data_IF_481464563568
#
_entry.id   IF_481464563568
#
_cell.length_a   1.000
_cell.length_b   1.000
_cell.length_c   1.000
_cell.angle_alpha   90.00
_cell.angle_beta   90.00
_cell.angle_gamma   90.00
#
_symmetry.space_group_name_H-M   'P 1'
#
loop_
_entity.id
_entity.type
_entity.pdbx_description
1 polymer ?
#
# COMPACT_ATOMS: atom_id res chain seq x y z
N UNK A 1 -4.31 16.83 -11.01
CA UNK A 1 -5.11 16.74 -12.33
C UNK A 1 -6.21 15.26 -12.02
N UNK A 2 -7.01 15.23 -11.73
CA UNK A 2 -7.46 13.75 -10.96
C UNK A 2 -8.06 12.63 -11.97
N UNK A 3 -7.56 11.40 -11.33
CA UNK A 3 -7.49 10.65 -12.53
C UNK A 3 -9.00 9.38 -12.14
N UNK A 4 -9.23 8.68 -13.32
CA UNK A 4 -9.97 7.39 -13.43
C UNK A 4 -9.20 6.16 -13.72
N UNK A 5 -9.34 5.44 -12.28
CA UNK A 5 -8.40 4.10 -12.47
C UNK A 5 -9.39 2.97 -12.74
N UNK A 6 -10.02 2.30 -14.40
CA UNK A 6 -10.10 1.58 -14.12
C UNK A 6 -9.57 -0.44 -13.79
N UNK A 7 -10.64 -0.65 -12.91
CA UNK A 7 -10.07 -2.29 -12.26
C UNK A 7 -11.60 -3.13 -12.46
N UNK A 8 -11.11 -3.86 -13.05
CA UNK A 8 -12.47 -5.02 -13.57
C UNK A 8 -11.94 -6.42 -13.17
N UNK A 9 -13.14 -6.90 -12.56
CA UNK A 9 -12.93 -8.45 -11.95
C UNK A 9 -12.52 -9.77 -13.83
N UNK A 10 -13.09 -9.05 -14.66
CA UNK A 10 -12.58 -9.81 -15.61
C UNK A 10 -12.40 -8.28 -16.83
N UNK A 11 -11.03 -9.30 -17.19
CA UNK A 11 -10.95 -8.28 -18.86
C UNK A 11 -11.51 -8.97 -19.78
N UNK A 12 -11.95 -8.05 -20.95
CA UNK A 12 -12.64 -8.70 -22.01
C UNK A 12 -11.28 -9.27 -23.31
N UNK A 13 -10.25 -8.80 -22.90
CA UNK A 13 -9.36 -9.98 -23.29
C UNK A 13 -7.70 -10.26 -22.65
N UNK A 14 -7.98 -11.70 -22.87
CA UNK A 14 -6.22 -12.05 -22.24
C UNK A 14 -5.16 -11.57 -22.53
N UNK A 15 -5.53 -10.47 -23.50
CA UNK A 15 -3.80 -10.11 -24.22
C UNK A 15 -2.82 -9.52 -23.13
N UNK A 16 -3.85 -9.01 -22.26
CA UNK A 16 -2.76 -8.42 -21.35
C UNK A 16 -3.16 -8.82 -19.72
N UNK A 17 -1.67 -9.43 -19.31
CA UNK A 17 -2.52 -9.88 -17.82
C UNK A 17 -1.72 -8.57 -16.80
N UNK A 18 -2.40 -7.69 -16.41
CA UNK A 18 -2.24 -6.85 -15.65
C UNK A 18 -2.56 -7.21 -14.40
N UNK A 19 -1.78 -6.85 -13.12
CA UNK A 19 -1.23 -7.06 -12.45
C UNK A 19 -1.80 -6.40 -10.63
N UNK A 20 -3.15 -5.54 -11.55
CA UNK A 20 -3.55 -4.94 -10.33
C UNK A 20 -3.88 -5.36 -9.04
N UNK A 21 -3.54 -4.20 -7.81
CA UNK A 21 -4.29 -5.12 -6.64
C UNK A 21 -4.53 -3.54 -5.97
N UNK A 22 -5.87 -4.21 -5.32
CA UNK A 22 -7.01 -2.76 -4.69
C UNK A 22 -5.90 -1.69 -4.21
N UNK A 23 -6.06 -0.80 -3.57
CA UNK A 23 -5.38 -0.11 -2.66
C UNK A 23 -3.72 -0.95 -2.45
N UNK A 24 -3.15 -1.04 -3.06
CA UNK A 24 -1.93 -1.69 -2.95
C UNK A 24 -0.88 -0.91 -4.48
N UNK A 25 -1.20 -1.35 -5.77
CA UNK A 25 -0.70 -1.03 -6.42
C UNK A 25 -1.77 -0.96 -7.78
N UNK A 26 -1.55 -0.25 -9.05
CA UNK A 26 -1.83 -0.40 -10.04
C UNK A 26 -1.32 -0.24 -11.40
N UNK A 27 -1.26 -1.61 -12.32
CA UNK A 27 -0.42 -1.45 -13.40
C UNK A 27 -0.75 -1.43 -14.98
N UNK A 28 -0.43 -0.39 -15.44
CA UNK A 28 -0.55 0.38 -16.91
C UNK A 28 0.36 0.61 -17.55
N UNK A 29 0.15 0.32 -18.86
CA UNK A 29 0.71 0.59 -20.38
C UNK A 29 1.11 2.15 -20.38
N UNK A 30 2.56 2.11 -21.08
CA UNK A 30 3.55 3.16 -21.47
C UNK A 30 2.72 4.25 -21.73
N UNK A 31 1.14 4.18 -22.66
CA UNK A 31 0.03 5.22 -23.09
C UNK A 31 -0.31 5.79 -21.85
N UNK A 32 -0.71 5.48 -20.40
CA UNK A 32 -0.77 6.68 -19.50
C UNK A 32 0.86 6.88 -18.70
N UNK A 33 1.82 7.22 -19.11
CA UNK A 33 2.80 7.36 -18.41
C UNK A 33 2.79 8.78 -17.95
N UNK A 34 2.32 9.51 -19.02
CA UNK A 34 1.76 11.06 -18.96
C UNK A 34 0.87 11.44 -18.20
N UNK A 35 -0.28 10.46 -17.88
CA UNK A 35 -1.16 11.04 -17.06
C UNK A 35 -1.01 10.74 -15.59
N UNK A 36 -0.57 9.77 -15.27
CA UNK A 36 -0.16 8.86 -13.92
C UNK A 36 1.05 9.41 -13.30
N UNK A 37 0.67 10.73 -12.47
CA UNK A 37 2.05 11.71 -12.15
C UNK A 37 2.26 11.25 -10.37
N UNK A 38 2.74 10.95 -9.88
CA UNK A 38 3.21 11.02 -8.02
C UNK A 38 2.26 12.17 -7.77
N UNK A 39 1.71 11.80 -6.66
CA UNK A 39 0.82 13.03 -5.99
C UNK A 39 -0.48 12.85 -6.34
N UNK A 40 -0.94 12.79 -7.70
CA UNK A 40 -2.38 12.75 -8.17
C UNK A 40 -3.33 12.01 -7.34
N UNK A 41 -4.87 12.58 -7.37
CA UNK A 41 -5.81 12.04 -6.97
C UNK A 41 -6.25 11.11 -7.96
N UNK A 42 -6.93 10.03 -7.44
CA UNK A 42 -7.76 9.29 -8.25
C UNK A 42 -9.34 8.66 -7.88
N UNK A 43 -9.64 8.33 -8.28
CA UNK A 43 -10.98 7.66 -8.05
C UNK A 43 -11.13 5.98 -8.55
N UNK A 44 -11.17 4.93 -8.39
CA UNK A 44 -11.49 3.46 -8.71
C UNK A 44 -12.68 3.22 -9.34
N UNK A 45 -12.93 2.67 -11.05
CA UNK A 45 -13.68 2.97 -11.68
C UNK A 45 -13.87 0.92 -12.06
N UNK A 46 -15.29 0.79 -11.99
CA UNK A 46 -15.82 -0.93 -12.16
C UNK A 46 -16.72 -0.91 -13.63
N UNK A 47 -15.89 -1.23 -14.49
CA UNK A 47 -16.66 -1.74 -15.65
C UNK A 47 -17.94 -2.86 -15.34
N UNK A 48 -18.73 -2.85 -16.64
CA UNK A 48 -20.10 -4.02 -16.40
C UNK A 48 -19.81 -5.21 -16.57
N UNK A 49 -18.38 -5.65 -16.68
CA UNK A 49 -18.63 -7.45 -16.60
C UNK A 49 -17.94 -7.70 -15.33
N UNK A 50 -18.34 -9.00 -14.91
CA UNK A 50 -18.14 -9.74 -13.83
C UNK A 50 -17.78 -10.77 -13.83
N UNK A 51 -17.19 -11.98 -13.20
CA UNK A 51 -16.85 -13.40 -12.78
C UNK A 51 -17.80 -14.13 -13.33
N UNK A 52 -18.90 -13.62 -13.00
CA UNK A 52 -20.03 -14.69 -13.22
C UNK A 52 -20.48 -15.08 -14.60
N UNK A 53 -19.55 -13.99 -15.64
CA UNK A 53 -20.62 -13.84 -16.84
C UNK A 53 -21.49 -12.86 -17.05
N UNK A 54 -22.46 -12.61 -15.95
CA UNK A 54 -23.30 -11.58 -15.53
C UNK A 54 -23.11 -10.24 -15.53
N UNK A 55 -23.47 -8.97 -16.78
CA UNK A 55 -23.22 -7.35 -16.29
C UNK A 55 -23.63 -7.02 -15.11
N UNK A 56 -22.99 -6.57 -14.39
CA UNK A 56 -23.26 -6.22 -13.08
C UNK A 56 -23.51 -3.82 -13.68
N UNK A 57 -23.53 -3.72 -12.83
CA UNK A 57 -23.91 -1.67 -12.86
C UNK A 57 -22.05 -1.69 -12.87
N UNK A 58 -21.62 -0.64 -13.64
CA UNK A 58 -20.97 -0.01 -13.52
C UNK A 58 -20.70 1.02 -12.27
N UNK A 59 -19.46 1.28 -11.58
CA UNK A 59 -19.69 2.20 -10.61
C UNK A 59 -18.07 2.57 -10.24
N UNK A 60 -18.05 3.26 -9.06
CA UNK A 60 -16.61 3.99 -8.85
C UNK A 60 -16.98 3.46 -7.30
N UNK A 61 -15.90 2.80 -6.61
CA UNK A 61 -15.98 1.83 -5.29
C UNK A 61 -14.62 2.47 -4.45
N UNK A 62 -14.36 3.14 -4.75
CA UNK A 62 -13.32 3.68 -4.14
C UNK A 62 -11.56 5.00 -4.59
N UNK A 63 -11.07 5.51 -3.79
CA UNK A 63 -10.61 6.49 -4.14
C UNK A 63 -8.90 6.58 -3.24
N UNK A 64 -7.94 7.23 -3.97
CA UNK A 64 -6.82 7.30 -3.55
C UNK A 64 -5.72 8.46 -3.80
N UNK A 65 -4.24 8.59 -3.53
CA UNK A 65 -3.51 8.79 -4.62
C UNK A 65 -2.11 8.09 -5.05
N UNK A 66 -2.02 8.41 -6.48
CA UNK A 66 -0.74 7.91 -7.23
C UNK A 66 0.42 8.22 -6.01
N UNK A 67 1.00 7.01 -5.44
CA UNK A 67 2.03 6.86 -4.59
C UNK A 67 3.55 6.54 -5.70
N UNK A 68 4.44 6.42 -5.47
CA UNK A 68 5.83 6.05 -6.27
C UNK A 68 5.35 4.97 -7.29
N UNK A 69 6.21 5.69 -8.71
CA UNK A 69 5.99 4.94 -9.63
C UNK A 69 7.21 4.10 -10.53
N UNK A 70 7.35 2.75 -10.49
CA UNK A 70 8.14 1.81 -11.18
C UNK A 70 7.98 1.37 -12.08
N UNK A 71 9.06 1.02 -13.24
CA UNK A 71 9.07 0.22 -14.74
C UNK A 71 8.88 -1.04 -14.04
N UNK A 72 7.59 -1.72 -14.88
CA UNK A 72 7.48 -3.18 -14.94
C UNK A 72 9.19 -4.19 -14.95
N UNK A 73 9.01 -5.08 -13.72
CA UNK A 73 10.41 -5.57 -13.65
C UNK A 73 10.36 -6.32 -14.88
N UNK A 74 9.68 -7.03 -15.38
CA UNK A 74 9.16 -8.34 -16.29
C UNK A 74 10.26 -7.60 -17.69
N UNK A 75 11.73 -8.10 -18.27
CA UNK A 75 12.24 -7.88 -19.37
C UNK A 75 11.30 -7.14 -20.66
N UNK A 76 10.23 -8.32 -20.92
CA UNK A 76 9.66 -7.73 -22.24
C UNK A 76 8.51 -6.43 -22.04
N UNK A 77 8.83 -5.98 -20.54
CA UNK A 77 7.65 -5.58 -20.32
C UNK A 77 8.70 -3.60 -20.05
N UNK A 78 9.79 -4.05 -20.48
CA UNK A 78 11.44 -2.89 -19.95
C UNK A 78 11.41 -2.43 -21.09
N UNK A 79 11.65 -3.47 -22.46
CA UNK A 79 11.40 -2.85 -24.00
C UNK A 79 10.70 -2.91 -24.86
N UNK A 80 10.26 -2.26 -26.08
CA UNK A 80 9.57 -2.55 -27.08
C UNK A 80 8.05 -1.57 -27.08
N UNK A 81 7.06 -2.38 -27.14
CA UNK A 81 5.80 -2.07 -27.64
C UNK A 81 4.75 -2.27 -26.64
N UNK A 82 5.58 -3.37 -25.30
CA UNK A 82 4.51 -3.71 -24.13
C UNK A 82 5.00 -3.22 -23.27
N UNK A 83 5.80 -1.97 -22.79
CA UNK A 83 6.18 -1.16 -22.32
C UNK A 83 5.51 -0.72 -21.22
N UNK A 84 5.43 -1.70 -20.28
CA UNK A 84 4.29 -0.77 -18.62
C UNK A 84 5.24 -0.86 -17.34
N UNK A 85 4.44 -0.04 -16.72
CA UNK A 85 5.02 0.86 -15.63
C UNK A 85 3.96 0.27 -13.93
N UNK A 86 4.48 0.04 -13.02
CA UNK A 86 3.56 -0.05 -11.74
C UNK A 86 3.37 1.75 -11.21
N UNK A 87 2.42 1.88 -10.53
CA UNK A 87 2.34 2.92 -9.38
C UNK A 87 1.73 2.62 -8.04
N UNK A 88 2.38 2.32 -6.87
CA UNK A 88 1.89 2.73 -5.32
C UNK A 88 0.18 3.40 -5.24
N UNK A 89 -0.45 3.13 -4.85
CA UNK A 89 -1.39 3.12 -4.17
C UNK A 89 -1.68 3.86 -2.55
N UNK A 90 -1.39 5.20 -2.92
CA UNK A 90 -1.32 5.73 -1.20
C UNK A 90 -3.10 6.27 -0.73
N UNK A 91 -2.81 6.32 0.48
CA UNK A 91 -4.23 6.59 0.99
C UNK A 91 -5.21 6.19 0.43
N UNK A 92 -5.27 4.76 0.42
CA UNK A 92 -6.51 4.00 0.12
C UNK A 92 -7.54 3.79 0.64
N UNK A 93 -8.77 4.63 0.25
CA UNK A 93 -9.86 4.50 1.01
C UNK A 93 -11.53 4.29 0.06
N UNK A 94 -11.78 2.48 0.62
CA UNK A 94 -12.91 2.27 0.12
C UNK A 94 -13.87 3.40 0.05
N UNK A 95 -15.17 3.29 -0.47
CA UNK A 95 -16.38 3.95 -0.59
C UNK A 95 -17.03 3.12 0.59
N UNK A 96 -17.90 3.72 1.44
CA UNK A 96 -18.53 2.91 2.10
C UNK A 96 -19.88 2.15 1.14
N UNK A 97 -20.30 3.09 0.34
CA UNK A 97 -21.44 2.75 -1.13
C UNK A 97 -20.38 2.80 -2.57
N UNK A 98 -20.57 2.02 -3.28
CA UNK A 98 -20.34 1.97 -4.25
C UNK A 98 -21.11 3.03 -5.10
N UNK A 99 -20.76 4.24 -6.02
CA UNK A 99 -21.50 4.85 -6.53
C UNK A 99 -21.39 5.04 -8.18
N UNK A 100 -23.34 4.93 -8.24
CA UNK A 100 -23.64 4.46 -9.80
C UNK A 100 -22.55 5.40 -10.54
N UNK A 101 -22.06 4.22 -12.32
CA UNK A 101 -21.64 5.11 -13.03
C UNK A 101 -22.20 6.15 -13.76
N UNK A 102 -23.69 6.02 -13.59
CA UNK A 102 -25.04 6.14 -14.73
C UNK A 102 -25.92 6.82 -13.37
N UNK A 103 -26.47 8.21 -13.48
CA UNK A 103 -27.81 8.37 -12.47
C UNK A 103 -29.03 8.95 -13.66
N UNK A 104 -30.03 8.58 -13.15
CA UNK A 104 -30.87 8.72 -14.09
C UNK A 104 -30.57 8.66 -15.82
N UNK A 105 -30.16 7.62 -16.24
CA UNK A 105 -29.45 7.14 -17.44
C UNK A 105 -28.33 8.00 -18.25
N UNK A 106 -27.90 9.07 -17.04
CA UNK A 106 -26.46 9.95 -17.93
C UNK A 106 -25.76 9.77 -16.67
N UNK A 107 -24.26 9.89 -17.81
CA UNK A 107 -23.12 9.47 -17.59
C UNK A 107 -22.50 10.62 -16.21
N UNK A 108 -22.34 10.20 -15.16
CA UNK A 108 -21.43 11.38 -14.10
C UNK A 108 -19.96 11.86 -15.14
N UNK A 109 -19.23 10.61 -16.16
CA UNK A 109 -18.19 11.33 -16.61
C UNK A 109 -18.86 11.69 -18.35
N UNK A 110 -18.30 12.78 -18.47
CA UNK A 110 -18.69 13.55 -19.62
C UNK A 110 -17.51 13.25 -20.57
N UNK A 111 -17.74 13.36 -21.76
CA UNK A 111 -16.83 12.79 -22.97
C UNK A 111 -16.99 12.05 -23.99
N UNK A 112 -16.21 11.54 -25.09
CA UNK A 112 -16.53 10.68 -26.24
C UNK A 112 -17.17 9.18 -25.98
N UNK A 113 -17.28 8.85 -26.35
CA UNK A 113 -18.31 7.50 -26.00
C UNK A 113 -17.20 5.98 -26.16
N UNK A 114 -16.31 6.83 -26.84
CA UNK A 114 -15.06 5.42 -26.71
C UNK A 114 -14.15 5.53 -25.54
N UNK A 115 -14.27 6.71 -24.72
CA UNK A 115 -13.23 6.82 -23.61
C UNK A 115 -13.18 6.11 -22.82
N UNK A 116 -14.32 4.92 -22.52
CA UNK A 116 -14.07 4.04 -21.29
C UNK A 116 -13.71 2.64 -22.06
N UNK A 117 -13.31 2.38 -23.18
CA UNK A 117 -12.26 1.78 -23.36
C UNK A 117 -10.30 2.04 -23.05
N UNK A 118 -10.78 2.97 -22.20
CA UNK A 118 -9.49 3.50 -21.65
C UNK A 118 -9.27 3.40 -20.11
N UNK A 119 -8.50 2.53 -19.82
CA UNK A 119 -8.46 2.20 -18.28
C UNK A 119 -7.60 3.49 -17.51
N UNK A 120 -6.92 4.55 -17.96
CA UNK A 120 -6.90 5.69 -17.06
C UNK A 120 -7.49 7.04 -17.76
N UNK A 121 -8.14 7.59 -17.33
CA UNK A 121 -8.61 8.46 -17.49
C UNK A 121 -8.25 9.68 -16.77
N UNK A 122 -8.80 11.00 -17.12
CA UNK A 122 -8.10 12.20 -16.53
C UNK A 122 -9.80 12.70 -16.64
N UNK A 123 -10.06 13.44 -15.16
CA UNK A 123 -11.57 14.15 -14.88
C UNK A 123 -11.26 15.26 -14.28
N UNK A 124 -12.10 16.40 -14.07
CA UNK A 124 -12.02 17.46 -13.73
C UNK A 124 -12.33 17.22 -12.41
N UNK A 125 -12.00 18.39 -11.47
CA UNK A 125 -11.96 18.67 -9.96
C UNK A 125 -13.51 18.42 -9.79
N UNK A 126 -14.72 18.79 -10.43
CA UNK A 126 -16.10 19.36 -10.05
C UNK A 126 -16.59 17.55 -10.12
N UNK A 127 -16.65 17.00 -11.18
CA UNK A 127 -17.09 15.15 -11.57
C UNK A 127 -16.06 14.66 -10.20
N UNK A 128 -14.84 14.78 -9.98
CA UNK A 128 -14.15 13.96 -8.98
C UNK A 128 -14.87 13.97 -7.52
N UNK A 129 -15.16 15.59 -7.12
CA UNK A 129 -15.69 15.72 -5.97
C UNK A 129 -17.18 15.54 -5.99
N UNK A 130 -17.70 15.56 -7.04
CA UNK A 130 -19.32 15.09 -7.25
C UNK A 130 -18.94 13.37 -7.02
N UNK A 131 -18.38 12.19 -7.16
CA UNK A 131 -18.06 11.04 -6.88
C UNK A 131 -17.57 11.05 -5.53
N UNK A 132 -17.14 11.68 -4.64
CA UNK A 132 -16.90 11.48 -3.28
C UNK A 132 -18.14 12.32 -2.68
N UNK A 133 -18.38 12.92 -2.70
CA UNK A 133 -19.97 13.69 -2.22
C UNK A 133 -20.94 12.08 -2.54
N UNK A 134 -20.79 11.96 -3.50
CA UNK A 134 -22.39 10.71 -3.45
C UNK A 134 -21.51 9.18 -3.29
N UNK A 135 -20.11 9.08 -2.40
CA UNK A 135 -19.74 8.30 -2.10
C UNK A 135 -20.30 7.99 -0.09
N UNK A 136 -20.58 9.37 -0.07
CA UNK A 136 -20.66 9.74 1.34
C UNK A 136 -19.34 9.90 2.25
N UNK A 137 -17.54 10.12 1.30
CA UNK A 137 -16.64 10.53 1.57
C UNK A 137 -16.78 12.49 1.74
N UNK A 138 -17.53 13.16 1.74
CA UNK A 138 -16.97 14.36 0.92
C UNK A 138 -17.03 14.68 2.63
N UNK A 139 -17.27 14.34 3.40
CA UNK A 139 -17.03 15.35 4.77
C UNK A 139 -15.48 14.90 5.22
N UNK A 140 -14.79 14.25 4.53
CA UNK A 140 -13.48 14.27 5.15
C UNK A 140 -12.15 14.54 3.70
N UNK A 141 -12.45 14.33 2.76
CA UNK A 141 -11.61 14.49 1.73
C UNK A 141 -11.47 15.86 1.11
N UNK A 142 -12.11 16.84 1.30
CA UNK A 142 -12.28 18.45 1.05
C UNK A 142 -10.84 19.06 1.82
N UNK A 143 -10.05 19.37 1.23
CA UNK A 143 -8.43 19.82 1.05
C UNK A 143 -8.31 19.84 2.84
N UNK A 144 -7.91 19.27 3.45
CA UNK A 144 -6.56 18.84 4.29
C UNK A 144 -5.04 18.60 3.65
N UNK A 145 -4.88 20.11 3.34
CA UNK A 145 -3.55 21.00 2.90
C UNK A 145 -2.42 20.23 3.95
N UNK A 146 -1.65 19.24 2.52
CA UNK A 146 -0.51 18.82 3.47
C UNK A 146 0.19 18.31 4.25
N UNK A 147 -0.84 18.27 5.78
CA UNK A 147 -0.39 17.84 6.47
C UNK A 147 -1.02 16.33 6.98
N UNK A 148 -0.15 15.24 6.90
CA UNK A 148 -0.56 14.45 7.58
C UNK A 148 -0.66 14.03 8.84
N UNK A 149 -2.19 13.19 9.56
CA UNK A 149 -2.65 13.22 10.63
C UNK A 149 -0.93 13.25 11.51
N UNK A 150 -0.77 13.60 12.76
CA UNK A 150 0.31 13.48 13.92
C UNK A 150 0.24 12.10 14.48
N UNK A 151 0.90 11.05 14.54
CA UNK A 151 0.56 9.70 15.32
C UNK A 151 -0.09 9.43 16.55
N UNK A 152 -0.56 10.83 17.43
CA UNK A 152 -0.73 10.87 18.80
C UNK A 152 -2.16 10.94 18.60
N UNK A 153 -2.63 11.25 17.32
CA UNK A 153 -4.18 11.23 17.28
C UNK A 153 -4.47 10.39 16.48
N UNK A 154 -4.30 9.44 15.85
CA UNK A 154 -4.95 8.22 15.20
C UNK A 154 -4.98 6.89 15.86
N UNK A 155 -5.91 6.42 15.76
CA UNK A 155 -6.03 5.07 16.33
C UNK A 155 -6.11 4.07 15.59
N UNK A 156 -4.96 3.12 15.34
CA UNK A 156 -4.54 1.94 14.45
C UNK A 156 -5.63 0.60 14.54
N UNK A 157 -5.77 -0.06 13.99
CA UNK A 157 -6.80 -0.81 13.86
C UNK A 157 -6.07 -2.03 13.65
N UNK A 158 -6.38 -3.34 14.39
CA UNK A 158 -5.53 -5.07 14.00
C UNK A 158 -6.21 -5.12 12.39
N UNK A 159 -5.77 -5.74 12.00
CA UNK A 159 -5.98 -6.30 10.59
C UNK A 159 -5.46 -7.83 10.45
N UNK A 160 -5.68 -8.80 10.10
CA UNK A 160 -5.37 -10.10 9.96
C UNK A 160 -4.45 -10.80 9.31
N UNK A 161 -4.43 -9.92 7.51
CA UNK A 161 -3.35 -10.30 7.02
C UNK A 161 -2.69 -9.14 5.91
N UNK A 162 -1.99 -8.22 6.55
CA UNK A 162 -1.25 -7.28 5.52
C UNK A 162 -0.24 -7.53 4.83
N UNK A 163 0.59 -8.91 4.75
CA UNK A 163 1.53 -9.35 4.19
C UNK A 163 0.91 -10.23 2.95
N UNK A 164 0.42 -9.64 1.43
CA UNK A 164 -0.19 -9.79 0.30
C UNK A 164 0.92 -10.61 -0.57
N UNK A 165 0.93 -11.76 -0.96
CA UNK A 165 1.64 -12.73 -2.09
C UNK A 165 1.42 -11.57 -3.46
N UNK A 166 2.94 -10.93 -4.30
CA UNK A 166 2.73 -10.88 -5.29
C UNK A 166 1.93 -12.54 -6.47
N UNK A 167 0.96 -11.32 -7.43
CA UNK A 167 0.32 -12.72 -8.58
C UNK A 167 1.45 -12.55 -9.59
N UNK A 168 1.71 -13.45 -8.99
CA UNK A 168 2.78 -14.71 -10.25
C UNK A 168 3.14 -13.59 -11.53
N UNK A 169 4.59 -13.18 -11.09
CA UNK A 169 5.85 -12.82 -12.16
C UNK A 169 6.94 -12.93 -11.72
N UNK A 170 7.94 -14.18 -12.02
CA UNK A 170 9.37 -14.86 -11.81
C UNK A 170 10.04 -13.60 -12.98
N UNK A 171 9.74 -12.58 -12.49
CA UNK A 171 10.79 -11.23 -13.02
C UNK A 171 11.45 -10.34 -11.87
N UNK A 172 12.57 -10.78 -11.29
CA UNK A 172 13.31 -10.97 -10.51
C UNK A 172 14.32 -9.41 -10.69
N UNK A 173 13.65 -8.87 -11.78
CA UNK A 173 14.62 -7.53 -12.41
C UNK A 173 15.30 -6.80 -11.21
N UNK A 174 16.71 -6.43 -11.62
CA UNK A 174 17.71 -6.12 -10.96
C UNK A 174 17.32 -3.98 -10.82
N UNK A 175 16.16 -3.82 -10.49
CA UNK A 175 16.10 -2.26 -9.81
C UNK A 175 16.20 -2.04 -9.13
N UNK A 176 17.66 -1.40 -8.80
CA UNK A 176 17.83 -1.09 -7.00
C UNK A 176 16.56 -0.81 -6.42
N UNK A 177 16.50 -0.68 -5.38
CA UNK A 177 14.90 0.29 -4.45
C UNK A 177 15.20 1.41 -4.46
N UNK A 178 14.17 2.21 -5.32
CA UNK A 178 14.46 3.49 -5.15
C UNK A 178 13.61 3.89 -3.88
N UNK A 179 14.57 4.02 -3.18
CA UNK A 179 13.94 4.41 -1.65
C UNK A 179 13.26 5.45 -1.55
N UNK A 180 11.78 5.96 -1.54
CA UNK A 180 10.83 7.08 -1.46
C UNK A 180 11.50 7.88 -0.98
N UNK A 181 11.48 9.32 -0.98
CA UNK A 181 12.02 10.43 -0.93
C UNK A 181 11.09 10.16 0.62
N UNK A 182 9.63 9.76 0.81
CA UNK A 182 9.37 10.08 2.24
C UNK A 182 9.87 8.75 3.40
N UNK A 183 10.54 7.59 2.97
CA UNK A 183 10.72 6.79 3.26
C UNK A 183 10.90 7.22 4.93
N UNK A 184 11.49 7.62 5.35
CA UNK A 184 12.45 8.33 6.62
C UNK A 184 11.00 8.92 7.55
N UNK A 185 10.20 10.19 6.38
CA UNK A 185 8.69 10.64 7.50
C UNK A 185 7.98 9.48 7.84
N UNK A 186 8.14 8.26 6.87
CA UNK A 186 6.87 7.30 7.26
C UNK A 186 7.28 6.25 8.27
N UNK A 187 8.61 5.97 7.78
CA UNK A 187 9.22 5.23 9.68
C UNK A 187 9.38 5.93 10.89
N UNK A 188 9.48 7.28 10.54
CA UNK A 188 9.61 7.72 12.43
C UNK A 188 7.84 7.59 12.26
N UNK A 189 6.93 8.24 11.55
CA UNK A 189 5.36 8.40 11.79
C UNK A 189 5.21 6.78 12.09
N UNK A 190 5.76 5.81 12.08
CA UNK A 190 5.29 4.08 12.18
C UNK A 190 5.79 3.75 13.59
N UNK A 191 7.08 3.78 13.19
CA UNK A 191 7.82 3.95 15.25
C UNK A 191 7.24 4.71 16.27
N UNK A 192 6.86 5.83 16.05
CA UNK A 192 5.75 6.27 17.04
C UNK A 192 4.53 5.55 17.19
N UNK A 193 3.77 5.59 16.36
CA UNK A 193 2.74 4.67 16.32
C UNK A 193 2.53 3.06 16.92
N UNK A 194 3.96 2.82 16.36
CA UNK A 194 3.78 1.39 16.97
C UNK A 194 4.10 1.39 18.44
N UNK A 195 4.81 2.52 19.25
CA UNK A 195 5.10 2.55 20.53
C UNK A 195 3.64 2.89 21.41
N UNK A 196 2.69 3.46 21.08
CA UNK A 196 1.37 3.90 21.02
C UNK A 196 0.99 2.71 21.26
N UNK A 197 0.67 1.67 19.99
CA UNK A 197 0.54 0.30 19.97
C UNK A 197 0.47 -1.05 20.94
N UNK A 198 1.93 -0.39 20.98
CA UNK A 198 2.42 -1.26 22.00
C UNK A 198 2.26 -1.13 23.80
N UNK A 199 2.11 -0.04 23.99
CA UNK A 199 1.76 0.67 25.51
C UNK A 199 0.16 0.39 25.59
N UNK A 200 -0.50 0.08 24.44
CA UNK A 200 -1.55 -0.91 24.79
C UNK A 200 -2.00 -1.75 25.61
N UNK A 201 -1.20 -2.82 25.42
CA UNK A 201 -1.01 -4.06 25.20
C UNK A 201 -0.77 -4.43 26.50
N UNK A 202 -2.01 -4.90 27.07
CA UNK A 202 -2.44 -5.24 28.79
C UNK A 202 -1.36 -5.65 29.35
N UNK A 203 -1.08 -5.50 30.61
CA UNK A 203 0.27 -6.04 31.30
C UNK A 203 1.69 -5.06 30.62
N UNK A 204 2.25 -4.73 29.67
CA UNK A 204 3.13 -4.11 28.94
C UNK A 204 3.57 -3.25 29.70
N UNK A 205 4.86 -3.50 29.68
CA UNK A 205 5.67 -2.18 30.39
C UNK A 205 7.24 -1.71 30.48
N UNK A 206 8.01 -1.13 30.36
CA UNK A 206 9.20 -0.76 30.30
C UNK A 206 9.61 -0.76 28.89
N UNK A 207 8.74 0.29 28.12
CA UNK A 207 8.89 0.79 26.51
C UNK A 207 9.97 1.41 26.58
N UNK A 208 11.19 1.04 25.39
CA UNK A 208 12.08 1.69 25.47
C UNK A 208 12.04 1.90 23.56
N UNK A 209 11.98 2.78 22.95
CA UNK A 209 12.11 3.08 21.56
C UNK A 209 13.80 3.15 20.86
N UNK A 210 14.39 2.30 20.93
CA UNK A 210 15.33 2.23 20.69
C UNK A 210 16.23 3.10 19.39
N UNK A 211 15.53 3.03 18.49
CA UNK A 211 16.24 4.12 17.32
C UNK A 211 16.06 5.52 17.29
N UNK A 212 15.43 5.76 18.10
CA UNK A 212 15.39 6.99 18.77
C UNK A 212 16.26 7.57 19.61
N UNK A 213 16.75 6.78 20.60
CA UNK A 213 17.71 6.85 21.20
C UNK A 213 19.27 6.56 20.28
N UNK A 214 19.10 6.44 19.15
CA UNK A 214 20.29 6.10 18.43
C UNK A 214 20.92 4.48 18.43
N UNK A 215 20.03 3.33 19.27
CA UNK A 215 20.61 2.29 19.25
C UNK A 215 19.64 1.03 18.08
N UNK A 216 20.89 0.76 17.82
CA UNK A 216 20.74 -0.73 16.29
C UNK A 216 20.63 -1.64 16.89
N UNK A 217 20.13 -2.17 18.13
CA UNK A 217 20.18 -3.80 17.96
C UNK A 217 19.70 -4.75 17.07
N UNK A 218 18.74 -4.20 16.22
CA UNK A 218 18.70 -4.83 15.37
C UNK A 218 16.66 -5.38 15.32
N UNK A 219 16.55 -4.32 15.86
CA UNK A 219 14.70 -4.02 16.40
C UNK A 219 14.82 -2.50 16.70
N UNK A 220 13.88 -1.75 16.48
CA UNK A 220 13.29 -0.64 16.47
C UNK A 220 12.93 -0.21 17.94
N UNK A 221 12.03 -1.09 18.69
CA UNK A 221 11.11 -1.14 20.13
C UNK A 221 11.76 -2.56 20.75
N UNK A 222 10.89 -1.97 21.95
CA UNK A 222 11.50 -3.04 23.01
C UNK A 222 10.43 -2.65 24.59
N UNK A 223 9.96 -3.85 24.90
CA UNK A 223 8.91 -3.91 26.68
C UNK A 223 8.88 -5.25 27.00
N UNK A 224 8.56 -5.03 28.68
CA UNK A 224 8.28 -6.01 29.06
C UNK A 224 6.41 -6.40 29.16
N UNK A 225 6.48 -7.57 28.94
CA UNK A 225 4.93 -7.99 29.13
C UNK A 225 4.84 -8.31 30.51
N UNK A 226 3.81 -9.12 31.06
CA UNK A 226 2.93 -9.07 32.26
C UNK A 226 3.35 -9.92 33.21
N UNK A 227 4.93 -11.10 32.43
CA UNK A 227 5.03 -12.20 33.28
C UNK A 227 6.80 -11.69 32.81
N UNK A 228 7.44 -10.16 32.41
CA UNK A 228 8.55 -9.64 32.58
C UNK A 228 9.34 -10.39 31.45
N UNK A 229 8.85 -10.75 30.40
CA UNK A 229 9.09 -11.50 29.29
C UNK A 229 10.29 -10.25 28.24
N UNK A 230 11.05 -9.82 28.18
CA UNK A 230 11.32 -8.75 26.94
C UNK A 230 10.96 -8.94 25.80
N UNK A 231 10.43 -8.69 25.10
CA UNK A 231 9.98 -8.66 23.55
C UNK A 231 10.51 -7.23 22.93
N UNK A 232 11.11 -7.86 21.48
CA UNK A 232 11.82 -6.78 20.46
C UNK A 232 10.97 -7.02 19.35
N UNK A 233 10.62 -5.32 18.68
CA UNK A 233 9.97 -5.11 17.90
C UNK A 233 10.39 -4.83 16.58
N UNK A 234 10.41 -5.21 15.60
CA UNK A 234 11.11 -4.21 14.21
C UNK A 234 9.45 -3.52 13.65
N UNK A 235 9.75 -2.64 13.59
CA UNK A 235 8.68 -1.44 12.93
C UNK A 235 8.58 -1.30 11.32
N UNK A 236 7.74 -1.88 10.71
CA UNK A 236 7.65 -1.72 8.92
C UNK A 236 6.75 -0.49 8.65
N UNK A 237 6.85 0.39 8.38
CA UNK A 237 5.42 1.01 7.40
C UNK A 237 5.12 1.19 6.26
N UNK A 238 3.98 1.31 5.64
CA UNK A 238 3.35 1.76 4.52
C UNK A 238 2.39 2.29 4.46
N UNK A 239 2.59 3.50 3.22
CA UNK A 239 0.99 4.39 3.44
C UNK A 239 -0.47 3.53 2.42
N UNK A 240 0.49 2.36 1.53
CA UNK A 240 -0.25 1.52 1.08
C UNK A 240 -1.13 0.72 2.23
N UNK A 241 -2.21 0.25 1.80
CA UNK A 241 -3.45 -0.78 2.24
C UNK A 241 -3.06 -2.35 2.47
N UNK A 242 -1.89 -2.27 2.17
CA UNK A 242 -0.86 -3.75 2.84
C UNK A 242 0.64 -3.94 1.69
N UNK A 243 1.72 -4.91 2.71
CA UNK A 243 3.06 -4.95 2.15
C UNK A 243 2.60 -5.83 1.58
N UNK A 244 3.26 -5.65 0.05
CA UNK A 244 3.71 -6.71 -0.99
C UNK A 244 5.19 -7.96 -0.68
N UNK A 245 6.22 -7.10 0.04
CA UNK A 245 7.67 -7.38 0.26
C UNK A 245 8.20 -6.18 1.65
N UNK A 246 8.89 -6.75 2.27
CA UNK A 246 9.61 -5.74 3.27
C UNK A 246 11.00 -6.12 3.20
N UNK A 247 11.67 -5.28 3.39
CA UNK A 247 13.04 -4.78 3.46
C UNK A 247 13.64 -4.87 5.06
N UNK A 248 14.69 -6.30 5.28
CA UNK A 248 14.92 -6.41 6.50
C UNK A 248 16.80 -6.38 6.71
N UNK A 249 16.95 -5.51 7.46
CA UNK A 249 18.68 -5.07 7.26
C UNK A 249 19.11 -6.69 7.62
N UNK A 250 20.45 -7.06 7.73
CA UNK A 250 21.85 -8.18 7.95
C UNK A 250 21.30 -8.09 9.98
N UNK A 251 21.29 -7.04 10.49
CA UNK A 251 21.19 -7.10 11.77
C UNK A 251 19.83 -7.40 12.45
N UNK A 252 18.36 -7.09 11.81
CA UNK A 252 17.27 -7.62 11.91
C UNK A 252 17.15 -9.13 11.55
N UNK A 253 17.17 -9.83 10.69
CA UNK A 253 17.12 -10.69 10.57
C UNK A 253 18.01 -11.67 11.01
N UNK A 254 18.89 -11.62 11.67
CA UNK A 254 19.99 -11.88 13.08
C UNK A 254 19.73 -11.75 14.68
N UNK A 255 18.79 -10.64 14.39
CA UNK A 255 17.92 -10.52 15.83
C UNK A 255 16.69 -11.48 15.98
N UNK A 256 16.40 -11.63 14.95
CA UNK A 256 15.13 -12.99 14.70
C UNK A 256 15.04 -14.03 14.47
N UNK A 257 16.58 -14.43 14.27
CA UNK A 257 16.61 -15.83 14.23
C UNK A 257 16.97 -16.09 15.49
N UNK A 258 17.60 -15.26 16.46
CA UNK A 258 18.51 -15.30 17.63
C UNK A 258 17.08 -15.04 18.99
N UNK A 259 16.51 -14.68 18.66
CA UNK A 259 15.04 -14.16 19.60
C UNK A 259 13.96 -14.60 19.35
N UNK A 260 13.37 -15.37 18.03
CA UNK A 260 12.44 -15.82 17.79
C UNK A 260 11.45 -15.59 18.55
N UNK A 261 10.36 -16.06 19.09
CA UNK A 261 8.90 -15.98 19.55
C UNK A 261 8.78 -14.24 20.14
N UNK A 262 10.09 -14.16 21.04
CA UNK A 262 10.84 -12.83 21.96
C UNK A 262 10.86 -11.67 20.76
N UNK A 263 11.10 -11.75 19.36
CA UNK A 263 11.15 -11.02 18.19
C UNK A 263 9.84 -11.29 17.16
N UNK A 264 9.51 -9.50 16.94
CA UNK A 264 8.34 -10.00 16.17
C UNK A 264 8.45 -8.31 15.26
N UNK A 265 7.66 -8.49 14.04
CA UNK A 265 7.62 -7.70 13.39
C UNK A 265 5.73 -6.93 13.05
N UNK A 266 6.11 -5.60 13.69
CA UNK A 266 4.88 -4.79 13.43
C UNK A 266 5.02 -4.20 12.63
N UNK A 267 3.80 -4.88 11.53
CA UNK A 267 3.72 -4.26 10.20
C UNK A 267 2.37 -3.10 10.34
N UNK A 268 2.82 -1.94 10.02
CA UNK A 268 1.36 -0.73 10.44
C UNK A 268 1.55 -0.13 8.26
N UNK A 269 0.02 -0.64 8.25
CA UNK A 269 -0.11 -0.23 6.62
C UNK A 269 -1.15 1.44 6.81
N UNK A 270 -1.12 1.97 5.95
CA UNK A 270 -2.05 2.93 5.59
C UNK A 270 -1.60 4.46 6.43
N UNK A 271 0.10 4.02 6.42
CA UNK A 271 0.61 5.12 7.62
C UNK A 271 0.70 6.79 7.03
N UNK A 272 0.71 7.52 7.73
CA UNK A 272 0.06 8.55 7.09
C UNK A 272 -1.09 9.10 6.99
N UNK A 273 -2.25 8.37 7.27
CA UNK A 273 -4.02 8.52 7.29
C UNK A 273 -4.28 8.51 8.39
N UNK A 274 -5.68 8.89 8.56
CA UNK A 274 -6.39 8.68 9.40
C UNK A 274 -6.94 7.54 9.75
N UNK A 275 -6.67 6.30 8.80
CA UNK A 275 -7.32 5.01 9.32
C UNK A 275 -6.22 4.03 9.12
N UNK A 276 -5.04 4.13 10.23
CA UNK A 276 -4.47 3.10 10.00
C UNK A 276 -4.67 1.95 10.05
N UNK A 277 -3.75 0.61 10.25
CA UNK A 277 -3.81 -0.56 10.38
C UNK A 277 -2.62 -1.44 10.92
N UNK A 278 -3.03 -2.07 11.21
CA UNK A 278 -1.34 -2.81 11.83
C UNK A 278 -1.62 -4.23 12.20
N UNK A 279 -0.23 -5.04 11.97
CA UNK A 279 -0.33 -6.36 12.23
C UNK A 279 1.29 -6.89 12.72
N UNK A 280 0.74 -7.72 14.09
CA UNK A 280 2.41 -8.29 14.64
C UNK A 280 2.16 -9.78 14.30
N UNK A 281 3.46 -9.54 14.50
CA UNK A 281 3.72 -11.29 13.75
C UNK A 281 4.87 -11.77 14.25
N UNK A 282 4.99 -12.33 15.31
CA UNK A 282 5.93 -13.19 16.15
C UNK A 282 6.31 -14.28 15.63
N UNK A 283 7.81 -14.64 15.88
CA UNK A 283 9.13 -14.92 15.18
C UNK A 283 8.72 -15.54 13.81
N UNK A 284 9.05 -14.39 12.92
CA UNK A 284 9.48 -14.09 11.62
C UNK A 284 10.35 -15.23 11.12
N UNK A 285 11.42 -15.61 11.90
CA UNK A 285 12.71 -16.63 11.96
C UNK A 285 11.80 -17.54 11.23
N UNK A 286 11.02 -18.72 12.10
CA UNK A 286 9.84 -19.57 11.44
C UNK A 286 9.51 -19.44 10.30
N UNK A 287 8.89 -18.64 9.65
CA UNK A 287 8.29 -18.47 8.25
C UNK A 287 9.32 -18.70 7.25
N UNK A 288 10.78 -17.96 7.82
CA UNK A 288 11.81 -18.48 6.74
C UNK A 288 11.89 -19.86 6.49
N UNK A 289 12.69 -19.84 7.97
CA UNK A 289 12.58 -21.39 8.04
C UNK A 289 11.69 -22.51 7.58
N UNK A 290 10.73 -22.23 7.65
CA UNK A 290 9.75 -23.20 7.01
C UNK A 290 9.28 -23.22 5.78
N UNK A 291 9.92 -22.27 4.86
CA UNK A 291 9.99 -21.75 3.41
C UNK A 291 8.54 -20.88 3.23
N UNK A 292 7.52 -20.62 4.37
CA UNK A 292 6.60 -19.53 4.14
C UNK A 292 6.78 -18.46 3.51
N UNK A 293 7.80 -18.15 3.60
CA UNK A 293 8.21 -16.79 3.54
C UNK A 293 9.62 -16.55 2.33
N UNK A 294 10.07 -15.94 1.43
CA UNK A 294 11.18 -16.33 0.28
C UNK A 294 11.62 -15.29 0.70
N UNK A 295 12.88 -14.83 0.59
CA UNK A 295 13.79 -14.06 1.08
C UNK A 295 15.04 -13.97 0.00
N UNK A 296 15.64 -12.77 0.31
CA UNK A 296 16.53 -12.90 -1.03
C UNK A 296 17.39 -11.13 -0.33
N UNK A 297 18.58 -11.46 -0.79
CA UNK A 297 19.50 -10.26 -0.70
C UNK A 297 19.10 -8.98 -1.59
N UNK A 298 19.23 -8.04 -1.23
CA UNK A 298 18.92 -6.57 -1.83
C UNK A 298 20.30 -5.45 -2.14
N UNK A 299 20.98 -5.41 -0.89
CA UNK A 299 22.44 -4.51 -1.21
C UNK A 299 23.27 -5.15 -0.33
N UNK A 300 24.36 -5.08 -1.20
CA UNK A 300 25.72 -5.24 -0.62
C UNK A 300 26.46 -3.86 -1.18
N UNK A 301 27.22 -3.07 -0.18
CA UNK A 301 27.96 -2.23 -0.68
C UNK A 301 29.77 -2.21 -0.27
N UNK A 302 30.82 -2.58 -1.03
CA UNK A 302 31.99 -3.37 -0.93
C UNK A 302 32.99 -1.84 -1.45
N UNK A 303 33.79 -1.23 -0.52
CA UNK A 303 34.31 -0.44 -0.69
C UNK A 303 36.02 -0.21 -0.36
N UNK A 304 36.71 0.20 -0.85
CA UNK A 304 38.16 -0.27 -0.58
C UNK A 304 38.69 0.88 -0.07
#
# INVERSE_FOLDING_TARGET
MPLILTQNEVNVSNAHNWQDDEGVQYHYPTKYRNKVLEGERFVYYRGVNRLNGKRGDAHYFGTGRIGLITQDPDPERQTGVKKAWFCQIEDYERFPSDVPAKVDGILREQGPSNQFRDGVRVVDDETFDSILEASGLAQGYAASGNTSPQPENVFAKPAGNLLIPSKGGAGGGNSSPRRSRHAKAEGDWAEELALRILQNIEGSAHHVHRAAIGETPGWDLDYLDANGELHRVEVKGTQAAAFRNIEITANELAAAKRYKSDYSLLLIAKCMSNSPSYQLISDPAKYIEEKQWGIKPTAFKVTF
#
